data_IF_164568432928
#
_entry.id   IF_164568432928
#
_cell.length_a   1.000
_cell.length_b   1.000
_cell.length_c   1.000
_cell.angle_alpha   90.00
_cell.angle_beta   90.00
_cell.angle_gamma   90.00
#
_symmetry.space_group_name_H-M   'P 1'
#
loop_
_entity.id
_entity.type
_entity.pdbx_description
1 polymer ?
#
# COMPACT_ATOMS: atom_id res chain seq x y z
N UNK A 1 -29.59 16.32 -13.90
CA UNK A 1 -28.90 17.18 -13.91
C UNK A 1 -27.85 16.03 -12.78
N UNK A 2 -26.69 15.64 -13.63
CA UNK A 2 -25.57 14.64 -13.38
C UNK A 2 -24.36 15.62 -12.66
N UNK A 3 -24.03 14.69 -11.38
CA UNK A 3 -22.58 14.99 -11.00
C UNK A 3 -21.71 13.50 -11.28
N UNK A 4 -20.51 14.18 -11.37
CA UNK A 4 -19.24 13.64 -11.21
C UNK A 4 -19.17 13.20 -9.64
N UNK A 5 -18.84 11.57 -10.01
CA UNK A 5 -18.47 11.24 -8.35
C UNK A 5 -17.10 10.26 -8.61
N UNK A 6 -16.02 10.82 -7.79
CA UNK A 6 -14.56 10.26 -7.67
C UNK A 6 -14.22 9.56 -6.34
N UNK A 7 -14.18 8.15 -6.40
CA UNK A 7 -13.86 7.78 -5.72
C UNK A 7 -11.97 7.38 -5.48
N UNK A 8 -11.72 7.88 -4.01
CA UNK A 8 -10.00 7.83 -4.10
C UNK A 8 -9.87 6.86 -3.03
N UNK A 9 -8.29 5.95 -2.95
CA UNK A 9 -7.31 6.09 -3.86
C UNK A 9 -7.99 5.81 -5.51
N UNK A 10 -9.09 5.08 -5.85
CA UNK A 10 -8.98 4.30 -6.90
C UNK A 10 -8.99 5.36 -7.64
N UNK A 11 -9.17 6.59 -7.94
CA UNK A 11 -9.77 7.54 -8.54
C UNK A 11 -10.67 6.91 -10.12
N UNK A 12 -11.48 5.87 -9.74
CA UNK A 12 -12.68 5.31 -10.30
C UNK A 12 -13.80 6.56 -9.95
N UNK A 13 -14.35 6.84 -11.40
CA UNK A 13 -15.19 7.68 -11.44
C UNK A 13 -17.02 7.49 -11.97
N UNK A 14 -17.61 8.02 -12.19
CA UNK A 14 -19.27 7.51 -12.48
C UNK A 14 -20.01 8.64 -11.97
N UNK A 15 -20.92 8.42 -13.29
CA UNK A 15 -22.06 10.01 -13.06
C UNK A 15 -23.06 9.05 -11.89
N UNK A 16 -23.68 10.54 -10.91
CA UNK A 16 -25.00 10.39 -10.32
C UNK A 16 -26.16 11.41 -10.53
N UNK A 17 -27.44 10.73 -11.04
CA UNK A 17 -28.48 11.91 -11.10
C UNK A 17 -28.86 12.57 -9.84
N UNK A 18 -28.88 13.89 -9.90
CA UNK A 18 -29.43 14.55 -8.74
C UNK A 18 -30.65 14.00 -8.04
N UNK A 19 -31.51 12.84 -8.10
CA UNK A 19 -32.84 12.47 -7.69
C UNK A 19 -31.69 11.01 -7.19
N UNK A 20 -31.38 10.12 -7.71
CA UNK A 20 -30.13 8.97 -7.56
C UNK A 20 -29.29 8.87 -6.25
N UNK A 21 -29.18 7.97 -5.50
CA UNK A 21 -28.47 7.74 -4.08
C UNK A 21 -26.77 7.34 -4.76
N UNK A 22 -25.76 7.71 -4.03
CA UNK A 22 -24.95 7.24 -4.41
C UNK A 22 -24.62 5.99 -5.01
N UNK A 23 -24.71 5.11 -4.29
CA UNK A 23 -24.76 3.69 -3.91
C UNK A 23 -25.53 3.40 -5.16
N UNK A 24 -26.71 3.41 -5.34
CA UNK A 24 -27.36 3.37 -6.72
C UNK A 24 -26.49 3.69 -8.17
N UNK A 25 -26.32 4.65 -7.96
CA UNK A 25 -25.39 5.32 -9.21
C UNK A 25 -24.00 4.29 -9.35
N UNK A 26 -23.41 4.34 -8.14
CA UNK A 26 -22.42 3.20 -8.53
C UNK A 26 -22.68 1.91 -8.98
N UNK A 27 -23.65 1.37 -8.09
CA UNK A 27 -24.03 -0.38 -8.51
C UNK A 27 -24.57 -0.12 -10.40
N UNK A 28 -25.04 0.82 -10.66
CA UNK A 28 -25.31 1.04 -12.07
C UNK A 28 -24.21 1.05 -12.99
N UNK A 29 -23.38 1.49 -12.80
CA UNK A 29 -21.96 1.61 -13.72
C UNK A 29 -20.99 0.86 -13.02
N UNK A 30 -20.95 -0.15 -12.27
CA UNK A 30 -20.70 -1.43 -11.62
C UNK A 30 -19.03 -1.16 -11.05
N UNK A 31 -19.30 0.46 -10.06
CA UNK A 31 -18.51 0.59 -9.17
C UNK A 31 -18.92 0.22 -7.30
N UNK A 32 -18.28 -0.71 -7.15
CA UNK A 32 -18.31 -1.76 -6.12
C UNK A 32 -17.91 -0.42 -4.64
N UNK A 33 -19.01 0.29 -4.54
CA UNK A 33 -19.34 0.74 -3.00
C UNK A 33 -19.54 -0.30 -2.33
N UNK A 34 -18.80 -0.06 -0.79
CA UNK A 34 -19.58 -0.41 0.59
C UNK A 34 -20.87 -0.39 0.56
N UNK A 35 -21.50 -1.72 1.07
CA UNK A 35 -22.81 -1.54 1.32
C UNK A 35 -23.59 -3.08 2.28
N UNK A 36 -25.14 -2.74 2.47
CA UNK A 36 -25.36 -3.77 3.39
C UNK A 36 -27.15 -3.80 3.18
N UNK A 37 -27.96 -3.21 4.01
CA UNK A 37 -29.16 -3.12 3.93
C UNK A 37 -29.77 -2.65 2.85
N UNK A 38 -29.12 -1.68 2.09
CA UNK A 38 -29.37 -0.09 1.22
C UNK A 38 -30.71 0.50 1.97
N UNK A 39 -30.81 0.79 3.05
CA UNK A 39 -32.31 1.34 3.50
C UNK A 39 -31.80 2.51 4.92
N UNK A 40 -30.37 2.87 4.95
CA UNK A 40 -29.92 3.73 6.10
C UNK A 40 -30.17 2.76 7.40
N UNK A 41 -29.90 1.55 7.44
CA UNK A 41 -30.33 1.00 8.53
C UNK A 41 -29.17 0.27 8.98
N UNK A 42 -28.01 0.10 8.85
CA UNK A 42 -26.77 -0.98 9.13
C UNK A 42 -25.65 0.14 9.09
N UNK A 43 -25.11 1.03 8.12
CA UNK A 43 -24.10 2.17 8.42
C UNK A 43 -22.75 1.53 7.61
N UNK A 44 -22.82 0.14 6.66
CA UNK A 44 -21.87 -0.45 5.63
C UNK A 44 -21.56 0.43 4.57
N UNK A 45 -22.53 1.16 4.46
CA UNK A 45 -22.28 1.82 3.23
C UNK A 45 -21.22 3.46 3.78
N UNK A 46 -21.24 3.28 4.79
CA UNK A 46 -20.51 4.68 5.03
C UNK A 46 -18.93 4.72 4.64
N UNK A 47 -19.11 6.15 4.03
CA UNK A 47 -17.85 6.58 3.13
C UNK A 47 -17.11 7.81 3.83
N UNK A 48 -15.83 8.02 3.12
CA UNK A 48 -15.89 9.47 4.03
C UNK A 48 -15.66 10.63 2.87
N UNK A 49 -16.45 11.44 2.69
CA UNK A 49 -16.71 12.78 1.51
C UNK A 49 -15.31 13.85 1.74
N UNK A 50 -14.66 13.69 0.72
CA UNK A 50 -13.70 14.47 1.02
C UNK A 50 -13.47 15.73 0.16
N UNK A 51 -14.36 15.94 -0.50
CA UNK A 51 -14.93 17.41 -1.46
C UNK A 51 -16.44 16.98 -1.56
N UNK A 52 -16.67 18.38 -2.22
CA UNK A 52 -18.25 17.98 -2.69
C UNK A 52 -19.65 18.59 -1.38
N UNK A 53 -20.70 18.35 -1.84
CA UNK A 53 -21.97 18.11 -0.94
C UNK A 53 -22.81 17.24 -1.48
N UNK A 54 -23.46 16.72 -0.50
CA UNK A 54 -24.63 15.73 -0.53
C UNK A 54 -25.61 16.33 0.59
N UNK A 55 -26.98 15.79 -0.16
CA UNK A 55 -27.70 15.56 1.20
C UNK A 55 -28.47 14.10 1.06
N UNK A 56 -28.62 13.98 2.45
CA UNK A 56 -29.12 12.66 3.01
C UNK A 56 -30.61 12.62 3.31
N UNK A 57 -31.05 11.43 2.21
CA UNK A 57 -32.30 10.59 2.44
C UNK A 57 -32.65 10.61 4.08
N UNK A 58 -33.50 9.74 4.57
CA UNK A 58 -33.76 9.23 5.86
C UNK A 58 -33.09 7.99 5.99
N UNK A 59 -32.67 8.05 7.42
CA UNK A 59 -31.40 6.87 7.99
C UNK A 59 -31.35 7.29 9.10
N UNK A 60 -31.18 5.80 10.02
CA UNK A 60 -31.09 5.58 11.33
C UNK A 60 -29.65 6.43 12.19
N UNK A 61 -30.01 6.90 13.34
CA UNK A 61 -29.02 8.04 14.09
C UNK A 61 -27.71 6.67 14.13
N UNK A 62 -28.24 5.43 14.64
CA UNK A 62 -27.19 4.62 14.59
C UNK A 62 -26.28 4.15 13.28
N UNK A 63 -26.45 3.98 12.24
CA UNK A 63 -26.20 3.87 10.78
C UNK A 63 -24.60 5.49 10.49
N UNK A 64 -25.54 6.41 11.38
CA UNK A 64 -25.01 7.97 10.90
C UNK A 64 -25.20 8.99 12.12
N UNK A 65 -24.74 9.53 12.78
CA UNK A 65 -24.85 10.17 13.89
C UNK A 65 -24.29 11.36 13.27
N UNK A 66 -24.84 12.62 14.03
CA UNK A 66 -24.54 14.26 13.24
C UNK A 66 -23.32 14.24 13.68
N UNK A 67 -22.48 13.83 14.67
CA UNK A 67 -20.94 13.66 14.51
C UNK A 67 -20.02 13.51 14.06
N UNK A 68 -20.37 11.68 13.28
CA UNK A 68 -19.71 11.76 12.40
C UNK A 68 -19.90 12.11 10.72
N UNK A 69 -21.46 12.96 10.50
CA UNK A 69 -21.80 13.55 9.37
C UNK A 69 -20.51 14.72 9.40
N UNK A 70 -20.88 15.68 10.60
CA UNK A 70 -20.18 16.85 10.94
C UNK A 70 -18.53 16.74 10.29
N UNK A 71 -18.07 15.01 10.75
CA UNK A 71 -16.78 14.78 10.65
C UNK A 71 -16.52 14.57 8.92
N UNK A 72 -17.75 14.79 8.14
CA UNK A 72 -17.65 14.60 7.06
C UNK A 72 -17.72 12.99 6.17
N UNK A 73 -18.07 11.92 7.56
CA UNK A 73 -18.83 10.75 7.13
C UNK A 73 -20.17 10.93 6.47
N UNK A 74 -20.15 10.01 5.47
CA UNK A 74 -21.90 9.91 4.59
C UNK A 74 -22.36 8.48 4.51
N UNK A 75 -23.69 8.41 4.19
CA UNK A 75 -24.19 6.74 3.92
C UNK A 75 -24.61 7.13 2.54
N UNK A 76 -23.33 6.29 1.91
CA UNK A 76 -23.86 6.23 0.13
C UNK A 76 -25.20 5.71 -0.79
N UNK A 77 -25.20 4.93 0.24
CA UNK A 77 -27.52 4.64 -0.06
C UNK A 77 -28.24 5.42 0.08
N UNK A 78 -28.07 6.43 1.35
CA UNK A 78 -28.84 7.78 1.51
C UNK A 78 -28.37 9.10 0.66
N UNK A 79 -27.72 9.13 0.82
CA UNK A 79 -27.13 10.24 0.05
C UNK A 79 -26.87 10.28 -1.51
N UNK A 80 -27.33 11.59 -1.72
CA UNK A 80 -27.58 12.24 -3.08
C UNK A 80 -26.62 13.50 -3.13
N UNK A 81 -26.16 13.27 -4.40
CA UNK A 81 -25.21 14.32 -4.82
C UNK A 81 -25.94 15.79 -4.77
N UNK A 82 -25.35 17.09 -4.75
CA UNK A 82 -25.70 18.23 -5.00
C UNK A 82 -24.31 19.08 -5.38
N UNK A 83 -23.47 18.47 -5.70
CA UNK A 83 -22.10 18.91 -6.28
C UNK A 83 -21.44 17.73 -7.11
N UNK A 84 -20.65 17.90 -8.01
CA UNK A 84 -19.32 16.47 -7.90
C UNK A 84 -18.87 16.78 -6.37
N UNK A 85 -18.42 15.30 -6.54
CA UNK A 85 -18.24 14.52 -4.80
C UNK A 85 -17.13 13.70 -5.10
N UNK A 86 -16.39 14.01 -3.94
CA UNK A 86 -14.80 12.87 -3.92
C UNK A 86 -14.96 12.28 -2.63
N UNK A 87 -15.28 11.08 -2.80
CA UNK A 87 -15.56 9.99 -1.74
C UNK A 87 -13.93 9.15 -1.65
N UNK A 88 -13.01 8.56 -0.13
CA UNK A 88 -12.64 7.54 0.18
C UNK A 88 -13.20 6.61 0.75
N UNK A 89 -12.87 5.68 -0.32
CA UNK A 89 -13.45 4.10 -0.02
C UNK A 89 -12.50 3.31 -0.48
N UNK A 90 -11.58 2.32 0.23
CA UNK A 90 -10.46 1.50 -0.05
C UNK A 90 -11.30 0.03 -0.72
N UNK A 91 -12.39 0.12 -0.38
CA UNK A 91 -12.68 -1.47 -1.25
C UNK A 91 -13.61 -0.98 -2.47
N UNK A 92 -13.28 0.12 -2.83
CA UNK A 92 -13.65 0.32 -4.47
C UNK A 92 -11.98 0.60 -5.03
N UNK A 93 -12.11 -0.53 -6.00
CA UNK A 93 -11.08 -1.07 -6.58
C UNK A 93 -10.71 -0.21 -7.90
N UNK A 94 -9.78 0.12 -8.25
CA UNK A 94 -9.43 0.38 -9.70
C UNK A 94 -10.15 -0.56 -10.66
N UNK A 95 -10.91 -0.06 -12.09
CA UNK A 95 -11.14 -0.81 -13.19
C UNK A 95 -10.08 -2.44 -13.48
N UNK A 96 -10.68 -3.12 -13.33
CA UNK A 96 -10.18 -4.65 -13.80
C UNK A 96 -9.36 -4.91 -12.12
N UNK A 97 -9.35 -4.56 -11.00
CA UNK A 97 -8.91 -4.51 -10.06
C UNK A 97 -9.76 -5.82 -9.27
N UNK A 98 -8.57 -6.38 -8.10
CA UNK A 98 -8.56 -7.91 -7.83
C UNK A 98 -9.44 -7.81 -6.57
N UNK A 99 -10.70 -8.26 -6.58
CA UNK A 99 -11.63 -8.63 -5.68
C UNK A 99 -10.92 -8.23 -3.86
N UNK A 100 -11.24 -7.66 -3.00
CA UNK A 100 -11.04 -7.88 -2.06
C UNK A 100 -11.77 -9.23 -0.78
N UNK A 101 -11.39 -9.56 -0.25
CA UNK A 101 -11.61 -10.92 0.60
C UNK A 101 -11.10 -10.48 2.23
N UNK A 102 -11.68 -10.87 3.15
CA UNK A 102 -11.93 -10.98 4.14
C UNK A 102 -11.49 -12.45 4.43
N UNK A 103 -10.46 -12.79 5.07
CA UNK A 103 -9.69 -14.30 5.22
C UNK A 103 -9.27 -14.28 6.29
N UNK A 104 -9.32 -15.63 7.09
CA UNK A 104 -8.46 -16.71 8.50
C UNK A 104 -6.91 -16.20 7.63
N UNK A 105 -6.10 -16.05 8.09
CA UNK A 105 -4.69 -16.45 7.76
C UNK A 105 -3.97 -17.01 8.95
N UNK A 106 -3.08 -18.32 8.70
CA UNK A 106 -2.03 -18.57 9.43
C UNK A 106 -0.80 -18.46 9.89
N UNK A 107 -0.47 -17.90 10.85
CA UNK A 107 1.31 -17.67 10.79
C UNK A 107 1.61 -19.18 10.55
N UNK A 108 2.73 -19.11 9.41
CA UNK A 108 3.56 -20.50 9.07
C UNK A 108 4.98 -20.22 9.27
N UNK A 109 5.48 -19.00 9.48
CA UNK A 109 7.06 -19.11 9.98
C UNK A 109 6.89 -17.44 10.51
N UNK A 110 8.04 -17.11 11.32
CA UNK A 110 8.66 -15.83 11.99
C UNK A 110 9.56 -16.02 11.86
N UNK A 111 10.87 -14.87 10.70
CA UNK A 111 12.09 -15.10 11.10
C UNK A 111 12.72 -13.53 11.73
N UNK A 112 13.50 -13.49 12.22
CA UNK A 112 13.82 -12.32 12.58
C UNK A 112 15.12 -11.78 11.61
N UNK A 113 15.04 -10.94 10.96
CA UNK A 113 16.21 -10.46 10.01
C UNK A 113 17.23 -9.92 10.66
N UNK A 114 16.62 -8.35 11.72
CA UNK A 114 17.24 -7.17 12.43
C UNK A 114 17.03 -7.27 13.77
N UNK A 115 17.51 -6.73 14.31
CA UNK A 115 16.99 -6.28 15.62
C UNK A 115 15.57 -5.87 16.02
N UNK A 116 15.09 -5.10 14.86
CA UNK A 116 13.60 -4.77 14.63
C UNK A 116 12.78 -4.90 13.64
N UNK A 117 13.68 -6.15 12.68
CA UNK A 117 12.62 -6.42 11.44
C UNK A 117 12.19 -8.09 11.40
N UNK A 118 10.83 -8.64 11.76
CA UNK A 118 10.50 -10.10 11.16
C UNK A 118 10.06 -10.06 10.17
N UNK A 119 10.07 -11.09 8.79
CA UNK A 119 9.78 -11.61 7.85
C UNK A 119 9.04 -12.64 8.72
N UNK A 120 7.19 -12.64 8.26
CA UNK A 120 6.16 -12.89 8.39
C UNK A 120 5.84 -13.65 7.11
N UNK A 121 6.16 -15.01 7.46
CA UNK A 121 4.70 -15.99 6.15
C UNK A 121 3.62 -16.41 6.66
N UNK A 122 2.16 -16.24 5.89
CA UNK A 122 0.97 -16.30 6.48
C UNK A 122 0.78 -16.90 5.45
N UNK A 123 -0.14 -18.66 5.87
CA UNK A 123 -0.77 -19.13 4.59
C UNK A 123 -2.23 -18.65 5.08
N UNK A 124 -2.35 -18.42 3.57
CA UNK A 124 -3.75 -18.26 3.49
C UNK A 124 -4.85 -19.66 2.88
N UNK A 125 -6.18 -19.97 2.95
CA UNK A 125 -7.45 -20.59 2.82
C UNK A 125 -6.85 -21.16 1.36
N UNK A 126 -6.75 -22.64 1.35
CA UNK A 126 -6.16 -23.13 -0.34
C UNK A 126 -7.38 -23.21 -0.83
N UNK A 127 -8.51 -23.14 -0.53
CA UNK A 127 -9.89 -23.31 -1.56
C UNK A 127 -10.05 -22.38 -2.55
N UNK A 128 -9.59 -20.79 -2.11
CA UNK A 128 -10.20 -19.52 -2.93
C UNK A 128 -8.84 -18.36 -2.47
N UNK A 129 -7.68 -18.52 -2.39
CA UNK A 129 -6.50 -17.64 -2.05
C UNK A 129 -6.75 -16.10 -2.87
N UNK A 130 -6.85 -15.21 -2.14
CA UNK A 130 -7.00 -13.87 -2.51
C UNK A 130 -5.42 -13.69 -3.27
N UNK A 131 -6.06 -12.85 -4.79
CA UNK A 131 -5.21 -13.00 -5.78
C UNK A 131 -4.57 -11.01 -5.49
N UNK A 132 -3.57 -10.86 -5.84
CA UNK A 132 -3.32 -9.46 -5.30
C UNK A 132 -2.06 -9.22 -6.70
N UNK A 133 -1.93 -8.15 -6.72
CA UNK A 133 -0.64 -7.53 -7.51
C UNK A 133 0.53 -7.09 -7.33
N UNK A 134 1.85 -7.82 -7.24
CA UNK A 134 3.14 -7.28 -7.25
C UNK A 134 2.88 -5.88 -6.37
N UNK A 135 3.48 -5.31 -5.20
CA UNK A 135 3.18 -3.96 -4.60
C UNK A 135 2.23 -3.65 -3.53
N UNK A 136 0.69 -4.67 -3.70
CA UNK A 136 -0.45 -3.91 -2.82
C UNK A 136 -0.03 -4.68 -1.27
N UNK A 137 -0.99 -4.07 -0.45
CA UNK A 137 -0.86 -5.10 1.02
C UNK A 137 -2.20 -5.40 1.52
N UNK A 138 -2.15 -6.05 2.55
CA UNK A 138 -3.51 -6.27 3.14
C UNK A 138 -3.56 -5.67 4.24
N UNK A 139 -4.20 -5.74 5.16
CA UNK A 139 -4.84 -4.80 6.54
C UNK A 139 -5.26 -6.45 7.42
N UNK A 140 -4.47 -5.75 8.70
CA UNK A 140 -4.96 -7.15 9.86
C UNK A 140 -6.18 -6.09 10.55
N UNK A 141 -7.09 -6.62 10.84
CA UNK A 141 -8.53 -6.67 11.68
C UNK A 141 -7.73 -7.24 12.96
N UNK A 142 -7.92 -6.21 13.93
CA UNK A 142 -7.34 -6.30 15.58
C UNK A 142 -8.88 -6.70 16.08
N UNK A 143 -8.61 -7.43 17.33
CA UNK A 143 -9.30 -7.48 18.51
C UNK A 143 -10.26 -6.29 18.72
N UNK A 144 -9.80 -4.98 19.02
CA UNK A 144 -10.32 -3.85 19.09
C UNK A 144 -10.64 -3.05 17.64
N UNK A 145 -11.29 -4.15 16.49
CA UNK A 145 -11.43 -3.33 14.99
C UNK A 145 -10.45 -2.71 14.88
N UNK A 146 -9.02 -2.20 15.53
CA UNK A 146 -8.47 -1.22 14.80
C UNK A 146 -7.34 -2.24 13.42
N UNK A 147 -6.70 -1.61 12.28
CA UNK A 147 -6.57 -2.38 11.27
C UNK A 147 -5.17 -1.41 11.57
N UNK A 148 -4.13 -2.45 10.56
CA UNK A 148 -2.73 -2.55 10.14
C UNK A 148 -2.66 -2.90 8.82
N UNK A 149 -2.28 -2.25 8.24
CA UNK A 149 -1.70 -2.55 6.92
C UNK A 149 -0.09 -2.52 6.41
N UNK A 150 -0.24 -4.00 6.11
CA UNK A 150 1.40 -4.73 5.60
C UNK A 150 1.36 -4.83 3.85
N UNK A 151 2.53 -4.53 3.31
CA UNK A 151 2.57 -4.65 2.18
C UNK A 151 3.09 -6.30 1.83
N UNK A 152 2.83 -6.94 0.76
CA UNK A 152 3.51 -7.73 0.27
C UNK A 152 4.87 -8.00 -0.09
N UNK A 153 5.66 -9.01 0.49
CA UNK A 153 6.89 -9.22 -0.21
C UNK A 153 7.25 -10.29 -1.26
N UNK A 154 6.27 -10.99 -1.65
CA UNK A 154 6.32 -12.28 -2.63
C UNK A 154 5.70 -11.56 -3.65
N UNK A 155 6.04 -11.86 -4.83
CA UNK A 155 5.40 -11.72 -5.91
C UNK A 155 4.03 -12.54 -6.13
N UNK A 156 3.08 -12.61 -6.97
CA UNK A 156 1.48 -12.77 -7.36
C UNK A 156 1.62 -14.71 -7.64
N UNK A 157 2.71 -14.62 -8.36
CA UNK A 157 2.94 -16.22 -9.16
C UNK A 157 3.16 -17.58 -8.00
N UNK A 158 4.13 -16.41 -6.88
CA UNK A 158 3.87 -17.31 -5.87
C UNK A 158 2.73 -18.07 -4.68
N UNK A 159 1.86 -17.71 -5.11
CA UNK A 159 0.33 -17.91 -4.69
C UNK A 159 0.07 -19.98 -5.29
N UNK A 160 0.63 -19.99 -6.68
CA UNK A 160 0.56 -21.08 -7.19
C UNK A 160 1.52 -22.35 -6.57
N UNK A 161 2.23 -22.09 -6.03
CA UNK A 161 2.93 -23.31 -4.72
C UNK A 161 1.57 -23.50 -3.64
N UNK A 162 1.40 -24.99 -3.80
CA UNK A 162 0.33 -25.10 -2.15
C UNK A 162 1.24 -25.36 -1.05
N UNK A 163 1.12 -24.60 -0.03
CA UNK A 163 -0.27 -24.16 0.30
C UNK A 163 0.32 -22.49 -0.18
N UNK A 164 -0.67 -21.63 -0.49
CA UNK A 164 -0.61 -20.40 -0.97
C UNK A 164 -0.21 -19.80 0.65
N UNK A 165 0.93 -18.83 0.06
CA UNK A 165 1.05 -18.25 0.92
C UNK A 165 1.68 -16.57 0.94
N UNK A 166 1.48 -15.80 1.70
CA UNK A 166 2.12 -14.38 1.25
C UNK A 166 3.48 -14.29 3.09
N UNK A 167 4.09 -13.65 2.44
CA UNK A 167 5.53 -12.85 3.28
C UNK A 167 5.05 -11.49 3.51
N UNK A 168 5.23 -11.35 4.63
CA UNK A 168 5.23 -9.46 5.35
C UNK A 168 6.68 -9.48 5.66
N UNK A 169 7.45 -7.91 6.09
CA UNK A 169 8.09 -7.75 6.34
C UNK A 169 7.74 -6.23 7.79
N UNK A 170 7.67 -6.76 8.95
CA UNK A 170 7.25 -6.53 9.75
C UNK A 170 8.54 -5.54 10.80
N UNK A 171 8.58 -4.07 10.98
CA UNK A 171 9.52 -3.40 11.84
C UNK A 171 8.75 -3.28 13.18
N UNK A 172 9.25 -3.37 13.85
CA UNK A 172 8.84 -3.42 15.23
C UNK A 172 8.52 -1.95 15.86
N UNK A 173 7.40 -1.65 16.34
CA UNK A 173 7.04 -0.59 16.79
C UNK A 173 6.55 -0.53 18.27
N UNK A 174 7.73 -0.10 19.04
CA UNK A 174 7.42 -0.05 20.50
C UNK A 174 5.86 0.61 20.76
N UNK A 175 5.17 0.01 21.65
CA UNK A 175 4.23 0.17 22.31
C UNK A 175 2.66 -0.05 20.73
N UNK A 176 3.20 -0.60 19.49
CA UNK A 176 2.26 -1.00 18.83
C UNK A 176 1.31 -2.48 19.41
N UNK A 177 0.32 -2.30 18.69
CA UNK A 177 -1.00 -3.56 19.11
C UNK A 177 -0.55 -4.39 18.15
N UNK A 178 0.05 -4.53 16.87
CA UNK A 178 0.39 -5.65 16.27
C UNK A 178 1.55 -5.76 16.69
N UNK A 179 2.47 -5.10 16.05
CA UNK A 179 4.43 -5.13 16.22
C UNK A 179 4.79 -5.51 17.54
N UNK A 180 4.31 -5.42 19.01
CA UNK A 180 4.52 -6.08 20.11
C UNK A 180 4.28 -7.47 20.38
N UNK A 181 3.43 -8.08 19.23
CA UNK A 181 2.89 -9.48 19.93
C UNK A 181 3.74 -10.17 18.84
N UNK A 182 4.56 -9.38 17.57
CA UNK A 182 4.75 -10.56 16.67
C UNK A 182 6.55 -10.34 17.12
N UNK A 183 6.81 -9.66 18.23
CA UNK A 183 8.18 -9.65 18.80
C UNK A 183 8.10 -10.86 20.10
N UNK A 184 7.22 -10.74 20.45
CA UNK A 184 6.80 -11.58 21.75
C UNK A 184 5.97 -12.69 22.02
N UNK A 185 4.63 -12.63 21.54
CA UNK A 185 3.63 -13.39 21.65
C UNK A 185 3.19 -14.33 20.74
N UNK A 186 3.29 -13.67 19.45
CA UNK A 186 3.00 -14.45 18.03
C UNK A 186 3.40 -15.24 18.06
N UNK A 187 3.40 -16.91 17.96
CA UNK A 187 3.46 -17.79 17.48
C UNK A 187 3.22 -18.93 16.02
N UNK A 188 4.15 -19.36 15.65
CA UNK A 188 3.80 -20.49 14.24
C UNK A 188 2.16 -20.94 14.88
N UNK A 189 1.61 -21.25 13.85
CA UNK A 189 0.00 -21.82 14.01
C UNK A 189 -1.09 -20.53 14.45
N UNK A 190 -0.65 -19.26 15.01
CA UNK A 190 -1.87 -18.35 15.52
C UNK A 190 -2.43 -18.22 13.72
N UNK A 191 -3.99 -17.93 14.05
CA UNK A 191 -4.88 -17.51 13.50
C UNK A 191 -4.98 -15.82 13.79
N UNK A 192 -4.57 -15.17 12.38
CA UNK A 192 -4.94 -13.84 12.35
C UNK A 192 -6.30 -13.74 11.35
N UNK A 193 -7.09 -12.53 11.08
CA UNK A 193 -7.61 -12.05 10.82
C UNK A 193 -7.51 -10.93 9.05
N UNK A 194 -7.43 -10.97 8.17
CA UNK A 194 -6.72 -10.46 7.35
C UNK A 194 -7.76 -9.93 6.40
N UNK A 195 -7.54 -8.65 5.57
CA UNK A 195 -8.61 -7.94 4.31
C UNK A 195 -7.46 -7.19 3.79
N UNK A 196 -8.06 -7.98 2.15
CA UNK A 196 -7.66 -7.49 0.71
C UNK A 196 -7.53 -8.10 -0.54
N UNK A 197 -6.86 -7.87 -1.78
CA UNK A 197 -5.92 -6.94 -1.92
C UNK A 197 -6.00 -5.43 -1.61
N UNK A 198 -5.55 -4.58 -1.26
CA UNK A 198 -5.91 -2.97 -1.16
C UNK A 198 -4.46 -2.35 -1.72
N UNK A 199 -4.42 -1.58 -1.83
CA UNK A 199 -3.12 -0.07 -2.79
C UNK A 199 -3.14 -0.16 -4.49
N UNK A 200 -2.70 1.00 -4.85
CA UNK A 200 -2.69 1.20 -6.04
C UNK A 200 -0.91 1.29 -6.39
N UNK A 201 -0.52 0.81 -5.43
CA UNK A 201 0.93 1.01 -6.07
C UNK A 201 1.71 -0.91 -6.21
N UNK A 202 1.81 -0.68 -7.59
CA UNK A 202 1.72 -1.90 -8.45
C UNK A 202 2.64 -1.73 -9.57
N UNK A 203 3.50 -3.08 -9.86
CA UNK A 203 4.13 -2.55 -11.30
C UNK A 203 3.79 -2.23 -12.37
N UNK A 204 3.52 -1.30 -13.51
CA UNK A 204 3.09 -0.78 -14.49
C UNK A 204 3.98 -1.85 -15.33
N UNK A 205 3.01 -2.71 -15.79
CA UNK A 205 3.31 -3.47 -17.33
C UNK A 205 3.36 -2.89 -18.30
N UNK A 206 2.60 -1.78 -18.74
CA UNK A 206 2.44 -1.44 -20.00
C UNK A 206 3.47 -0.37 -20.30
N UNK A 207 4.50 -0.32 -19.67
CA UNK A 207 5.68 0.78 -20.08
C UNK A 207 6.71 -0.26 -20.17
N UNK A 208 8.24 0.50 -20.97
CA UNK A 208 8.73 0.17 -21.20
C UNK A 208 10.47 1.49 -20.13
N UNK A 209 9.68 2.34 -19.83
CA UNK A 209 10.59 3.41 -19.53
C UNK A 209 11.48 2.95 -18.11
N UNK A 210 12.59 3.01 -18.16
CA UNK A 210 13.45 2.87 -16.70
C UNK A 210 13.17 2.67 -15.62
N UNK A 211 13.27 1.96 -14.68
CA UNK A 211 12.80 2.11 -13.18
C UNK A 211 13.72 2.62 -12.52
N UNK A 212 13.54 3.65 -11.32
CA UNK A 212 14.28 3.82 -10.23
C UNK A 212 12.63 3.02 -9.13
N UNK A 213 13.61 2.36 -8.08
CA UNK A 213 12.80 1.30 -7.23
C UNK A 213 13.54 2.47 -5.91
N UNK A 214 12.97 2.91 -5.14
CA UNK A 214 13.72 3.61 -4.00
C UNK A 214 12.37 3.17 -2.70
N UNK A 215 13.61 2.56 -1.79
CA UNK A 215 12.99 2.01 -0.49
C UNK A 215 13.73 2.80 0.42
N UNK A 216 12.69 2.58 1.72
CA UNK A 216 13.34 3.13 3.20
C UNK A 216 13.26 1.89 4.28
N UNK A 217 13.86 1.45 5.17
CA UNK A 217 13.73 0.43 5.88
C UNK A 217 12.99 -0.59 5.49
N UNK A 218 11.04 -0.90 6.00
CA UNK A 218 10.64 -2.15 5.43
C UNK A 218 9.64 -1.86 4.35
N UNK A 219 9.81 -0.74 3.72
CA UNK A 219 9.48 0.08 2.61
C UNK A 219 9.66 -0.95 1.50
N UNK A 220 10.81 -1.93 1.54
CA UNK A 220 11.98 -3.11 0.84
C UNK A 220 10.73 -3.96 0.24
N UNK A 221 9.62 -4.06 1.44
CA UNK A 221 8.80 -5.70 0.87
C UNK A 221 8.20 -5.49 -0.18
N UNK A 222 7.79 -4.47 -0.52
CA UNK A 222 6.23 -4.22 -1.63
C UNK A 222 7.93 -4.47 -2.95
N UNK A 223 8.78 -3.67 -2.78
CA UNK A 223 9.63 -3.46 -3.91
C UNK A 223 10.19 -5.05 -3.88
N UNK A 224 10.64 -5.94 -3.02
CA UNK A 224 10.96 -7.61 -3.24
C UNK A 224 10.33 -7.80 -3.97
N UNK A 225 8.73 -7.82 -3.90
CA UNK A 225 8.06 -7.94 -4.50
C UNK A 225 7.59 -7.50 -6.10
N UNK A 226 8.31 -6.55 -6.26
CA UNK A 226 8.33 -5.63 -7.91
C UNK A 226 9.71 -6.70 -8.44
N UNK A 227 10.52 -6.45 -8.04
CA UNK A 227 11.51 -7.76 -8.19
C UNK A 227 11.38 -8.68 -8.77
N UNK A 228 10.18 -9.41 -7.61
CA UNK A 228 10.29 -10.97 -7.70
C UNK A 228 9.28 -11.02 -9.09
N UNK A 229 8.35 -10.48 -9.50
CA UNK A 229 7.62 -10.56 -10.13
C UNK A 229 8.28 -10.08 -12.02
N UNK A 230 9.21 -9.12 -11.43
CA UNK A 230 9.80 -8.74 -13.15
C UNK A 230 10.66 -9.88 -13.23
N UNK A 231 11.52 -10.40 -12.56
CA UNK A 231 12.32 -12.05 -12.80
C UNK A 231 11.09 -12.75 -13.36
N UNK A 232 9.78 -13.63 -12.71
CA UNK A 232 9.45 -14.58 -12.89
C UNK A 232 8.57 -14.30 -14.38
N UNK A 233 8.42 -13.15 -14.77
CA UNK A 233 7.75 -12.32 -15.81
C UNK A 233 8.84 -12.09 -17.26
N UNK A 234 9.77 -11.92 -16.76
CA UNK A 234 11.10 -11.70 -17.94
C UNK A 234 11.21 -10.28 -18.07
N UNK A 235 10.44 -9.61 -17.11
CA UNK A 235 10.49 -7.94 -17.56
C UNK A 235 12.03 -7.46 -17.31
N UNK A 236 12.56 -7.27 -18.40
CA UNK A 236 14.23 -6.71 -18.35
C UNK A 236 14.30 -4.97 -18.73
N UNK A 237 13.31 -4.52 -18.00
CA UNK A 237 13.43 -3.17 -18.45
C UNK A 237 14.66 -2.78 -17.50
N UNK A 238 15.73 -1.61 -17.94
CA UNK A 238 16.72 -1.56 -16.72
C UNK A 238 15.95 -0.36 -15.35
N UNK A 239 16.29 -1.14 -14.40
CA UNK A 239 16.06 -1.36 -12.76
C UNK A 239 17.09 -0.91 -11.57
N UNK A 240 17.02 0.61 -11.31
CA UNK A 240 18.20 0.78 -10.12
C UNK A 240 17.48 1.12 -8.86
N UNK A 241 17.79 -0.34 -7.81
CA UNK A 241 17.14 0.12 -6.17
C UNK A 241 18.00 0.78 -5.82
N UNK A 242 17.44 1.35 -4.90
CA UNK A 242 17.69 2.50 -3.99
C UNK A 242 17.89 2.12 -2.71
N UNK A 243 18.19 1.91 -1.47
CA UNK A 243 17.57 1.04 -0.37
C UNK A 243 18.78 1.81 0.52
N UNK A 244 17.43 2.86 1.60
CA UNK A 244 17.72 3.06 2.54
C UNK A 244 17.67 3.06 4.15
N UNK A 245 19.05 2.85 4.68
CA UNK A 245 18.97 2.63 6.01
C UNK A 245 19.78 4.28 6.63
N UNK A 246 19.48 3.62 8.26
CA UNK A 246 20.22 4.47 8.99
C UNK A 246 21.38 4.35 9.40
N UNK A 247 21.65 2.86 9.50
CA UNK A 247 22.72 1.70 10.12
C UNK A 247 22.66 0.37 9.07
N UNK A 248 23.69 0.31 8.60
CA UNK A 248 23.97 -0.93 7.88
C UNK A 248 22.97 -2.10 8.17
N UNK A 249 22.38 -2.55 9.32
CA UNK A 249 21.99 -3.50 9.91
C UNK A 249 20.69 -3.24 9.33
N UNK A 250 19.83 -1.63 8.96
CA UNK A 250 18.69 -1.63 8.17
C UNK A 250 18.10 -2.53 6.95
N UNK A 251 19.39 -2.48 6.25
CA UNK A 251 19.33 -3.52 4.92
C UNK A 251 19.26 -4.91 5.14
N UNK A 252 18.33 -5.17 5.89
CA UNK A 252 18.27 -6.58 6.48
C UNK A 252 18.42 -8.09 5.60
N UNK A 253 18.09 -7.63 4.26
CA UNK A 253 17.58 -9.02 3.41
C UNK A 253 18.61 -8.04 2.02
N UNK A 254 20.42 -7.39 2.29
CA UNK A 254 20.86 -7.43 1.23
C UNK A 254 21.30 -8.66 0.30
N UNK A 255 21.86 -9.73 1.04
CA UNK A 255 21.93 -10.77 0.76
C UNK A 255 21.07 -11.92 -0.43
N UNK A 256 19.60 -11.37 -0.36
CA UNK A 256 18.97 -11.74 -1.38
C UNK A 256 19.16 -10.74 -2.23
N UNK A 257 18.88 -9.63 -2.40
CA UNK A 257 19.52 -8.56 -3.20
C UNK A 257 20.54 -8.79 -4.18
N UNK A 258 21.62 -9.49 -3.62
CA UNK A 258 23.08 -10.04 -4.25
C UNK A 258 22.87 -11.20 -5.01
N UNK A 259 22.03 -12.00 -4.52
CA UNK A 259 21.79 -12.76 -5.22
C UNK A 259 20.41 -12.87 -6.71
N UNK A 260 19.64 -11.97 -6.35
CA UNK A 260 18.66 -11.44 -7.91
C UNK A 260 19.69 -10.74 -8.71
N UNK A 261 20.64 -9.85 -8.03
CA UNK A 261 21.60 -9.31 -9.06
C UNK A 261 22.78 -9.98 -10.34
N UNK A 262 23.08 -11.58 -9.58
CA UNK A 262 23.47 -12.28 -10.46
C UNK A 262 22.30 -13.10 -11.13
N UNK A 263 21.07 -12.90 -10.86
CA UNK A 263 20.06 -12.97 -12.17
C UNK A 263 19.30 -12.54 -12.97
N UNK A 264 19.46 -11.30 -12.48
CA UNK A 264 19.03 -10.16 -13.50
C UNK A 264 19.96 -8.94 -13.60
N UNK A 265 20.82 -9.36 -15.01
CA UNK A 265 21.82 -8.53 -15.55
C UNK A 265 21.14 -6.44 -15.85
N UNK A 266 20.09 -6.75 -15.40
CA UNK A 266 19.03 -5.55 -15.61
C UNK A 266 18.87 -4.45 -14.57
N UNK A 267 19.10 -5.22 -13.46
CA UNK A 267 18.16 -5.14 -12.30
C UNK A 267 20.10 -4.47 -11.55
N UNK A 268 20.59 -3.02 -10.77
CA UNK A 268 21.37 -2.51 -10.54
C UNK A 268 20.68 -2.28 -8.57
N UNK A 269 22.15 -2.28 -7.93
CA UNK A 269 21.61 -1.97 -6.35
C UNK A 269 22.38 -0.48 -5.69
N UNK A 270 21.92 -0.21 -5.03
CA UNK A 270 22.79 1.36 -4.47
C UNK A 270 22.28 1.13 -3.29
N UNK A 271 22.78 0.65 -1.96
CA UNK A 271 22.68 0.74 -0.44
C UNK A 271 23.17 2.07 -0.21
N UNK A 272 22.19 2.36 0.51
CA UNK A 272 22.49 4.45 1.09
C UNK A 272 22.12 4.23 2.74
N UNK A 273 23.39 4.44 3.27
CA UNK A 273 23.18 4.79 4.92
C UNK A 273 23.49 5.97 5.13
N UNK A 274 22.55 6.64 5.99
CA UNK A 274 22.41 8.08 6.49
C UNK A 274 23.15 8.33 7.31
N UNK A 275 23.44 7.59 8.41
CA UNK A 275 24.00 8.15 9.88
C UNK A 275 24.69 6.57 10.02
N UNK A 276 26.04 6.02 9.53
CA UNK A 276 26.65 4.82 9.72
C UNK A 276 27.97 5.83 10.79
N UNK A 277 27.76 4.73 11.61
CA UNK A 277 29.14 5.12 12.32
C UNK A 277 30.15 3.83 12.33
N UNK A 278 31.94 4.27 12.77
CA UNK A 278 32.97 4.05 12.82
C UNK A 278 32.85 2.38 12.78
N UNK A 279 32.19 2.04 13.96
CA UNK A 279 31.94 0.57 14.15
C UNK A 279 31.73 -0.21 13.00
N UNK A 280 30.39 0.17 12.11
CA UNK A 280 30.03 -0.41 11.49
C UNK A 280 30.49 -0.74 9.66
N UNK A 281 31.75 0.29 10.19
CA UNK A 281 32.88 0.19 8.80
C UNK A 281 32.68 0.04 7.51
N UNK A 282 31.21 0.76 7.41
CA UNK A 282 30.39 1.01 5.69
C UNK A 282 31.64 2.12 5.15
N UNK A 283 31.57 1.45 3.86
CA UNK A 283 32.19 2.18 3.27
C UNK A 283 31.02 2.25 1.69
N UNK A 284 30.06 2.19 1.89
CA UNK A 284 29.33 2.41 0.41
C UNK A 284 28.65 4.06 0.72
N UNK A 285 27.41 4.34 -0.17
CA UNK A 285 26.83 5.24 -0.16
C UNK A 285 26.24 6.56 1.08
N UNK A 286 26.76 7.20 1.18
CA UNK A 286 26.25 7.72 2.67
C UNK A 286 24.96 9.18 2.42
N UNK A 287 24.56 9.64 3.75
CA UNK A 287 23.35 10.55 3.19
C UNK A 287 22.23 10.36 2.66
N UNK A 288 21.17 10.87 2.79
CA UNK A 288 19.53 10.60 2.02
C UNK A 288 19.60 9.86 0.73
N UNK A 289 18.82 8.54 0.96
CA UNK A 289 18.32 7.85 -0.32
C UNK A 289 17.89 8.50 -1.37
N UNK A 290 17.23 9.35 -1.27
CA UNK A 290 16.43 10.49 -2.01
C UNK A 290 17.28 11.34 -3.02
N UNK A 291 18.38 11.81 -1.70
CA UNK A 291 19.15 12.72 -2.81
C UNK A 291 19.99 11.78 -3.68
N UNK A 292 20.89 10.39 -3.28
CA UNK A 292 21.39 9.55 -3.85
C UNK A 292 20.83 9.25 -5.25
N UNK A 293 19.75 9.71 -5.38
CA UNK A 293 18.99 9.13 -6.87
C UNK A 293 19.01 10.22 -7.71
N UNK A 294 19.37 11.23 -6.88
CA UNK A 294 19.25 12.68 -7.92
C UNK A 294 20.61 12.75 -8.13
N UNK A 295 21.75 12.81 -7.32
CA UNK A 295 23.32 12.58 -7.49
C UNK A 295 23.18 11.93 -8.99
N UNK A 296 22.82 10.92 -8.91
CA UNK A 296 23.07 9.78 -10.38
C UNK A 296 22.19 9.89 -11.40
N UNK A 297 21.21 10.54 -11.38
CA UNK A 297 19.96 10.52 -12.02
C UNK A 297 19.72 12.07 -12.13
N UNK A 298 20.31 12.77 -12.73
CA UNK A 298 19.69 14.52 -12.69
C UNK A 298 18.89 14.82 -13.40
N UNK A 299 18.41 13.76 -14.58
CA UNK A 299 16.89 14.10 -15.20
C UNK A 299 16.05 12.76 -14.88
N UNK A 300 14.82 12.68 -14.72
CA UNK A 300 14.31 11.57 -14.03
C UNK A 300 12.72 12.17 -15.56
N UNK A 301 12.69 13.03 -16.50
CA UNK A 301 12.14 12.52 -17.22
C UNK A 301 11.29 11.38 -17.55
N UNK A 302 12.41 10.83 -18.17
CA UNK A 302 12.24 9.71 -18.93
C UNK A 302 11.96 8.15 -17.86
N UNK A 303 11.69 8.49 -16.64
CA UNK A 303 11.78 7.16 -15.61
C UNK A 303 10.69 7.26 -14.95
N UNK A 304 9.97 5.85 -14.27
CA UNK A 304 9.22 5.58 -13.75
C UNK A 304 9.26 5.35 -11.66
N UNK A 305 9.17 5.73 -10.86
CA UNK A 305 9.79 5.93 -10.35
C UNK A 305 8.57 5.37 -8.85
N UNK A 306 8.96 4.37 -8.15
CA UNK A 306 8.57 3.31 -6.98
C UNK A 306 9.20 3.43 -6.08
N UNK A 307 8.63 4.09 -5.27
CA UNK A 307 8.93 4.75 -4.05
C UNK A 307 7.72 3.98 -2.55
N UNK A 308 8.81 3.64 -1.62
CA UNK A 308 8.19 2.57 -0.67
C UNK A 308 8.81 3.17 0.90
N UNK A 309 8.02 3.56 1.81
CA UNK A 309 8.56 3.15 3.34
C UNK A 309 8.28 4.45 3.87
N UNK A 310 9.04 4.79 4.72
CA UNK A 310 8.82 6.55 5.71
C UNK A 310 8.23 7.44 4.88
N UNK A 311 7.45 8.11 5.54
CA UNK A 311 6.28 9.07 4.74
C UNK A 311 7.14 10.33 4.16
N UNK A 312 8.25 11.22 5.29
CA UNK A 312 9.36 11.68 5.28
C UNK A 312 10.20 11.70 3.93
N UNK A 313 10.69 10.09 3.24
CA UNK A 313 11.48 10.06 2.66
C UNK A 313 10.65 10.04 1.68
N UNK A 314 9.01 8.92 1.11
CA UNK A 314 8.65 9.19 0.03
C UNK A 314 7.97 10.66 -0.78
N UNK A 315 7.63 11.69 0.67
CA UNK A 315 7.49 13.03 0.43
C UNK A 315 8.72 14.03 0.18
N UNK A 316 9.39 13.89 0.24
CA UNK A 316 10.94 14.24 -0.54
C UNK A 316 11.12 13.41 -1.54
N UNK A 317 11.23 12.58 -1.59
CA UNK A 317 11.80 11.84 -3.26
C UNK A 317 10.81 12.71 -4.13
N UNK A 318 9.24 12.53 -4.02
CA UNK A 318 8.24 13.17 -4.84
C UNK A 318 7.96 14.19 -5.16
N UNK A 319 8.54 15.18 -4.03
CA UNK A 319 8.64 17.13 -4.30
C UNK A 319 10.12 17.04 -4.93
N UNK A 320 11.38 16.53 -4.95
CA UNK A 320 12.39 16.74 -4.98
C UNK A 320 13.02 16.08 -6.67
N UNK A 321 11.87 15.15 -6.93
CA UNK A 321 12.29 14.21 -8.32
C UNK A 321 11.44 14.82 -9.25
N UNK A 322 9.98 15.52 -9.04
CA UNK A 322 9.19 16.70 -9.83
C UNK A 322 10.08 17.80 -9.91
N UNK A 323 10.38 18.66 -8.98
CA UNK A 323 11.16 20.15 -8.96
C UNK A 323 12.38 19.92 -9.56
N UNK A 324 12.97 19.28 -9.16
CA UNK A 324 15.05 19.29 -9.43
C UNK A 324 14.86 18.14 -10.68
N UNK A 325 14.40 16.69 -10.97
CA UNK A 325 14.64 15.80 -11.69
C UNK A 325 13.98 16.15 -13.13
N UNK A 326 12.90 16.63 -12.62
CA UNK A 326 11.76 17.08 -14.18
C UNK A 326 10.85 15.44 -14.38
N UNK A 327 10.91 14.64 -13.11
CA UNK A 327 9.83 13.86 -13.41
C UNK A 327 8.23 14.16 -13.84
N UNK A 328 7.57 13.65 -14.63
CA UNK A 328 6.19 13.49 -14.76
C UNK A 328 5.76 13.46 -13.45
N UNK A 329 4.58 13.79 -12.30
CA UNK A 329 4.36 13.36 -11.46
C UNK A 329 3.11 12.22 -11.69
N UNK A 330 2.24 11.67 -12.56
CA UNK A 330 1.90 10.28 -12.98
C UNK A 330 3.20 9.25 -12.70
N UNK A 331 3.88 9.53 -13.03
CA UNK A 331 5.40 8.39 -13.05
C UNK A 331 6.37 8.32 -11.44
N UNK A 332 5.55 8.85 -10.72
CA UNK A 332 5.92 8.63 -9.17
C UNK A 332 4.49 7.81 -8.80
N UNK A 333 4.90 6.43 -8.52
CA UNK A 333 4.17 5.32 -7.88
C UNK A 333 4.91 5.45 -6.32
N UNK A 334 3.81 5.19 -5.24
CA UNK A 334 4.44 5.47 -4.26
C UNK A 334 3.31 4.29 -3.31
N UNK A 335 4.25 4.00 -1.83
CA UNK A 335 3.33 3.78 -0.71
C UNK A 335 4.05 4.63 0.21
N UNK A 336 3.26 5.21 1.28
CA UNK A 336 4.10 5.72 2.50
C UNK A 336 3.78 4.88 3.33
N UNK A 337 4.70 4.44 4.47
CA UNK A 337 3.93 3.72 6.03
C UNK A 337 3.78 4.56 7.09
N UNK A 338 2.52 4.88 6.62
CA UNK A 338 2.49 6.42 8.07
C UNK A 338 1.64 5.03 9.19
N UNK A 339 2.31 5.42 10.53
CA UNK A 339 1.87 4.73 11.59
C UNK A 339 0.64 6.03 12.46
N UNK A 340 0.19 5.09 13.34
CA UNK A 340 -0.80 5.53 14.11
C UNK A 340 -0.20 7.18 14.51
N UNK A 341 0.91 7.13 15.08
CA UNK A 341 2.39 8.11 15.26
C UNK A 341 2.41 9.00 15.06
N UNK A 342 2.28 9.37 13.76
CA UNK A 342 2.62 10.25 12.62
C UNK A 342 1.40 10.79 12.33
N UNK A 343 -0.12 9.66 12.19
CA UNK A 343 -1.46 10.76 12.23
C UNK A 343 -1.77 11.51 12.88
N UNK A 344 -0.85 10.94 14.80
CA UNK A 344 -1.41 11.74 16.01
C UNK A 344 -0.83 13.40 15.75
N UNK A 345 0.21 13.67 15.01
CA UNK A 345 1.26 14.74 15.01
C UNK A 345 0.89 15.49 13.47
N UNK A 346 -0.01 14.99 12.91
CA UNK A 346 -0.52 15.76 11.57
C UNK A 346 -1.46 16.81 11.74
#
# INVERSE_FOLDING_TARGET
>A
MSFQITVQPSGRSFAAESSETLLAAGIRQGIGLPYGCKDGACGSCKCKKISGTVTHGPHQEKALSAAEEAQGLILTCCATAQSDVVLESKQVTEEGGLPVKKMPVRVASLEKKSHDVVVLKLQLPANDPMKFRAGQYIEFILRDNSRRSYSMANAPHTLEVSPPMVELHIRHMPGGKFTDPVFSTMKEKDILRAEGPYGSFYLREDSDKPMILLASGTGFAPIKALIEHMQHKGITRPATLYWGGRRPSDLYMADWIEAQLKAMPNLKYVPVISNAEAEDQWTGRTGFVHQAVLEDHPDLSGFQVYACGAPIVVESAQRDYVAKGGLPNEEFFADAFTSEADKAKA
#
